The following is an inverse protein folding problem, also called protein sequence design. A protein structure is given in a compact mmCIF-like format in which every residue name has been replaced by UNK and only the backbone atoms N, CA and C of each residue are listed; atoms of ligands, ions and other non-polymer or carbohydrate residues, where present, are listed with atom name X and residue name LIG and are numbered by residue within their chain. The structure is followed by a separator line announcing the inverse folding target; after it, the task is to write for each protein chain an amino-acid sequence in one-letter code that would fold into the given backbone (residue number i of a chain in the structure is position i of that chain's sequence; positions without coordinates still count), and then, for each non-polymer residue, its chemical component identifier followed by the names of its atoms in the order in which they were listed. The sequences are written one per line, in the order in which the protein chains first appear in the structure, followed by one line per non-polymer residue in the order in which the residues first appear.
data_IF_903839326144
#
_entry.id   IF_903839326144
#
_cell.length_a   1.000
_cell.length_b   1.000
_cell.length_c   1.000
_cell.angle_alpha   90.00
_cell.angle_beta   90.00
_cell.angle_gamma   90.00
#
_symmetry.space_group_name_H-M   'P 1'
#
loop_
_entity.id
_entity.type
_entity.pdbx_description
1 polymer ?
#
# COMPACT_ATOMS: atom_id res chain seq x y z
N UNK A 1 -3.35 -21.81 13.66
CA UNK A 1 -3.81 -21.18 12.34
C UNK A 1 -4.77 -20.05 12.49
N UNK A 2 -5.50 -20.46 13.81
CA UNK A 2 -6.48 -19.40 14.84
C UNK A 2 -6.39 -17.93 14.88
N UNK A 3 -4.85 -17.87 15.23
CA UNK A 3 -4.32 -16.45 15.78
C UNK A 3 -3.75 -15.94 14.48
N UNK A 4 -3.28 -16.85 13.29
CA UNK A 4 -3.32 -15.68 12.38
C UNK A 4 -4.21 -15.21 11.30
N UNK A 5 -5.33 -16.47 11.49
CA UNK A 5 -7.04 -15.69 10.89
C UNK A 5 -7.54 -14.54 11.38
N UNK A 6 -7.21 -14.43 12.99
CA UNK A 6 -7.40 -13.22 13.59
C UNK A 6 -6.65 -11.70 13.58
N UNK A 7 -5.37 -11.92 13.06
CA UNK A 7 -4.33 -11.10 12.86
C UNK A 7 -4.31 -10.53 11.59
N UNK A 8 -4.69 -11.39 10.76
CA UNK A 8 -5.10 -10.84 9.06
C UNK A 8 -6.17 -10.14 9.35
N UNK A 9 -7.58 -10.83 9.79
CA UNK A 9 -8.81 -9.84 10.11
C UNK A 9 -8.33 -8.63 10.96
N UNK A 10 -7.72 -8.58 11.77
CA UNK A 10 -7.09 -7.45 12.42
C UNK A 10 -6.79 -6.34 11.28
N UNK A 11 -6.18 -6.97 10.57
CA UNK A 11 -5.20 -5.79 9.58
C UNK A 11 -5.70 -4.95 8.78
N UNK A 12 -6.66 -6.28 8.05
CA UNK A 12 -7.86 -5.77 7.32
C UNK A 12 -8.63 -4.83 7.29
N UNK A 13 -9.62 -4.92 9.07
CA UNK A 13 -10.14 -4.29 9.57
C UNK A 13 -9.48 -2.71 9.73
N UNK A 14 -7.83 -2.54 10.34
CA UNK A 14 -7.27 -1.51 10.28
C UNK A 14 -7.33 -0.91 9.33
N UNK A 15 -6.83 -1.29 7.97
CA UNK A 15 -7.06 -1.09 7.15
C UNK A 15 -8.17 0.04 6.50
N UNK A 16 -9.20 -1.12 6.73
CA UNK A 16 -10.30 -0.17 6.37
C UNK A 16 -10.77 1.20 7.01
N UNK A 17 -10.38 0.64 8.58
CA UNK A 17 -11.02 2.09 9.41
C UNK A 17 -10.15 2.71 8.98
N UNK A 18 -9.20 2.83 8.20
CA UNK A 18 -7.95 4.33 8.23
C UNK A 18 -8.27 4.80 6.79
N UNK A 19 -9.01 3.79 5.99
CA UNK A 19 -9.67 4.55 4.83
C UNK A 19 -10.92 4.99 5.11
N UNK A 20 -12.10 4.50 5.62
CA UNK A 20 -13.18 5.23 6.07
C UNK A 20 -12.68 6.49 7.13
N UNK A 21 -11.58 6.74 7.83
CA UNK A 21 -11.00 8.35 8.95
C UNK A 21 -10.31 8.89 7.70
N UNK A 22 -10.14 8.32 6.50
CA UNK A 22 -8.89 9.29 5.89
C UNK A 22 -8.85 10.78 5.41
N UNK A 23 -10.04 11.31 5.23
CA UNK A 23 -10.39 12.22 5.29
C UNK A 23 -9.87 13.43 6.96
N UNK A 24 -10.41 12.40 7.66
CA UNK A 24 -9.91 13.52 8.88
C UNK A 24 -8.60 13.43 8.88
N UNK A 25 -7.92 12.30 9.03
CA UNK A 25 -6.61 12.04 8.95
C UNK A 25 -5.38 12.92 8.38
N UNK A 26 -5.87 13.05 7.12
CA UNK A 26 -5.71 13.96 6.35
C UNK A 26 -5.60 15.65 6.30
N UNK A 27 -7.01 16.25 6.61
CA UNK A 27 -7.58 17.68 6.85
C UNK A 27 -6.81 17.72 7.73
N UNK A 28 -5.67 17.57 8.91
CA UNK A 28 -5.21 18.43 10.00
C UNK A 28 -3.85 18.98 9.03
N UNK A 29 -3.17 18.95 7.83
CA UNK A 29 -2.39 19.54 7.89
C UNK A 29 -2.51 20.07 6.51
N UNK A 30 -3.40 19.91 5.57
CA UNK A 30 -3.21 20.17 4.41
C UNK A 30 -4.66 20.95 3.86
N UNK A 31 -4.74 21.99 3.24
CA UNK A 31 -6.41 22.32 2.40
C UNK A 31 -6.33 20.92 0.71
N UNK A 32 -6.71 20.41 1.04
CA UNK A 32 -6.45 19.32 0.26
C UNK A 32 -7.74 19.18 -0.60
N UNK A 33 -7.84 18.86 -1.91
CA UNK A 33 -8.99 18.65 -2.65
C UNK A 33 -10.05 17.64 -2.33
N UNK A 34 -11.12 17.84 -2.32
CA UNK A 34 -12.05 16.63 -2.26
C UNK A 34 -12.10 16.03 -3.22
N UNK A 35 -11.93 15.77 -4.18
CA UNK A 35 -11.63 14.65 -5.85
C UNK A 35 -9.95 13.83 -4.88
N UNK A 36 -9.22 14.77 -4.76
CA UNK A 36 -8.13 13.91 -4.69
C UNK A 36 -8.29 12.45 -3.45
N UNK A 37 -8.97 13.07 -2.66
CA UNK A 37 -9.09 12.70 -0.85
C UNK A 37 -9.77 11.19 -1.38
N UNK A 38 -11.02 11.68 -2.25
CA UNK A 38 -11.66 10.12 -2.69
C UNK A 38 -11.17 9.11 -3.22
N UNK A 39 -9.76 9.89 -4.04
CA UNK A 39 -9.40 8.52 -5.48
C UNK A 39 -8.42 7.89 -4.25
N UNK A 40 -8.28 8.87 -3.23
CA UNK A 40 -6.68 7.94 -1.85
C UNK A 40 -7.58 6.55 -1.71
N UNK A 41 -9.09 7.29 -0.86
CA UNK A 41 -9.97 6.31 -0.26
C UNK A 41 -10.17 5.28 -1.31
N UNK A 42 -10.96 5.79 -2.35
CA UNK A 42 -11.02 4.24 -3.22
C UNK A 42 -9.37 3.21 -3.23
N UNK A 43 -8.47 4.30 -3.79
CA UNK A 43 -6.85 2.86 -4.12
C UNK A 43 -7.03 2.22 -2.83
N UNK A 44 -6.87 2.75 -1.57
CA UNK A 44 -6.90 2.13 -0.10
C UNK A 44 -7.75 0.89 0.07
N UNK A 45 -9.14 1.20 -0.52
CA UNK A 45 -9.94 -0.10 -0.60
C UNK A 45 -9.42 -1.08 -1.57
N UNK A 46 -9.83 -0.48 -2.59
CA UNK A 46 -9.08 -1.76 -3.96
C UNK A 46 -7.62 -2.14 -3.54
N UNK A 47 -6.86 -1.78 -2.90
CA UNK A 47 -5.41 -2.40 -2.13
C UNK A 47 -5.68 -3.52 -1.31
N UNK A 48 -6.35 -3.08 -0.61
CA UNK A 48 -7.19 -3.95 0.59
C UNK A 48 -7.46 -5.24 -0.08
N UNK A 49 -8.61 -4.72 -1.09
CA UNK A 49 -9.36 -6.01 -1.64
C UNK A 49 -8.19 -6.84 -2.38
N UNK A 50 -7.37 -6.30 -3.42
CA UNK A 50 -6.41 -6.62 -4.26
C UNK A 50 -5.08 -8.28 -3.34
N UNK A 51 -5.46 -7.12 -2.40
CA UNK A 51 -4.02 -7.98 -1.26
C UNK A 51 -4.60 -9.65 -0.42
N UNK A 52 -6.20 -9.08 -0.57
CA UNK A 52 -6.97 -10.76 0.39
C UNK A 52 -6.89 -11.18 -0.31
N UNK A 53 -7.20 -10.94 -1.98
CA UNK A 53 -8.01 -11.84 -3.42
C UNK A 53 -6.18 -12.52 -3.55
N UNK A 54 -6.02 -11.74 -4.24
CA UNK A 54 -4.01 -12.50 -4.15
C UNK A 54 -3.46 -13.69 -3.19
N UNK A 55 -4.28 -13.08 -1.57
CA UNK A 55 -3.45 -14.31 -0.93
C UNK A 55 -4.76 -15.24 -0.54
N UNK A 56 -5.84 -14.99 -1.01
CA UNK A 56 -7.12 -16.13 -0.49
C UNK A 56 -6.50 -17.54 -0.21
N UNK A 57 -5.18 -18.45 -1.08
CA UNK A 57 -5.64 -19.14 -0.97
C UNK A 57 -4.11 -20.23 -0.64
N UNK A 58 -3.40 -18.71 0.62
CA UNK A 58 -2.35 -18.78 1.11
C UNK A 58 -2.34 -19.81 1.98
N UNK A 59 -1.62 -20.79 1.94
CA UNK A 59 -1.56 -22.26 3.00
C UNK A 59 -0.61 -22.04 4.13
N UNK A 60 0.86 -21.71 3.43
CA UNK A 60 2.10 -21.85 4.05
C UNK A 60 1.90 -20.60 5.55
N UNK A 61 2.42 -21.16 6.60
CA UNK A 61 2.37 -20.21 8.07
C UNK A 61 2.96 -19.48 7.95
N UNK A 62 4.60 -19.28 7.30
CA UNK A 62 5.12 -18.54 7.13
C UNK A 62 5.37 -17.05 6.36
N UNK A 63 4.73 -17.52 5.43
CA UNK A 63 3.73 -17.10 4.29
C UNK A 63 2.61 -15.74 4.65
N UNK A 64 1.90 -16.61 5.46
CA UNK A 64 0.97 -15.53 5.91
C UNK A 64 1.04 -14.97 6.92
N UNK A 65 2.28 -15.11 7.82
CA UNK A 65 2.88 -14.24 9.03
C UNK A 65 3.53 -13.02 8.63
N UNK A 66 4.31 -13.29 7.41
CA UNK A 66 5.36 -12.33 6.35
C UNK A 66 4.32 -10.82 5.56
N UNK A 67 3.41 -11.73 4.96
CA UNK A 67 1.97 -11.16 4.75
C UNK A 67 1.50 -10.05 5.75
N UNK A 68 1.03 -10.61 6.49
CA UNK A 68 0.50 -9.76 8.01
C UNK A 68 1.32 -8.80 8.28
N UNK A 69 2.80 -9.10 8.23
CA UNK A 69 3.86 -8.39 9.00
C UNK A 69 4.03 -6.95 7.93
N UNK A 70 4.01 -7.12 6.64
CA UNK A 70 4.06 -6.31 5.52
C UNK A 70 3.04 -5.28 5.48
N UNK A 71 2.09 -6.05 5.63
CA UNK A 71 0.89 -4.97 5.91
C UNK A 71 0.37 -4.46 6.91
N UNK A 72 1.06 -4.36 7.71
CA UNK A 72 0.45 -3.86 9.32
C UNK A 72 1.82 -2.95 9.25
N UNK A 73 2.98 -3.04 8.28
CA UNK A 73 4.29 -1.76 8.36
C UNK A 73 3.75 -1.11 7.32
N UNK A 74 2.97 -1.10 6.29
CA UNK A 74 2.45 -0.52 4.93
C UNK A 74 1.48 0.66 5.28
N UNK A 75 0.45 -0.14 6.87
CA UNK A 75 -0.12 0.86 7.17
C UNK A 75 0.49 1.58 8.38
N UNK A 76 1.04 1.26 8.90
CA UNK A 76 1.86 2.12 9.65
C UNK A 76 2.77 3.44 8.37
N UNK A 77 3.46 3.43 7.48
CA UNK A 77 4.25 3.77 6.31
C UNK A 77 3.10 5.11 5.84
N UNK A 78 1.71 4.63 6.05
CA UNK A 78 0.81 5.78 5.15
C UNK A 78 0.33 6.63 6.89
N UNK A 79 0.18 5.99 7.60
CA UNK A 79 -0.20 6.76 8.58
C UNK A 79 0.59 7.74 9.02
N UNK A 80 1.94 7.53 8.52
CA UNK A 80 2.88 8.31 9.76
C UNK A 80 3.36 9.14 8.14
N UNK A 81 3.11 8.21 6.93
CA UNK A 81 3.60 10.21 5.80
C UNK A 81 2.31 10.72 5.44
N UNK A 82 1.11 10.04 5.66
CA UNK A 82 0.32 10.53 5.09
C UNK A 82 -0.30 10.52 3.36
N UNK A 83 0.49 9.48 3.06
CA UNK A 83 0.19 8.72 1.71
C UNK A 83 0.07 7.51 1.44
N UNK A 84 -0.77 7.24 1.02
CA UNK A 84 -1.50 5.97 0.53
C UNK A 84 -0.82 5.15 -0.32
N UNK A 85 0.02 5.92 -1.60
CA UNK A 85 0.15 5.30 -2.99
C UNK A 85 2.09 5.35 -2.44
N UNK A 86 2.52 4.44 -3.49
CA UNK A 86 3.95 4.31 -3.02
C UNK A 86 4.70 5.60 -3.90
N UNK A 87 5.47 6.29 -3.25
CA UNK A 87 6.36 7.47 -3.50
C UNK A 87 7.12 6.67 -4.96
N UNK A 88 7.22 7.01 -5.51
CA UNK A 88 8.20 6.77 -6.83
C UNK A 88 9.63 7.57 -6.23
N UNK A 89 10.64 6.52 -6.28
CA UNK A 89 11.98 7.55 -5.62
C UNK A 89 12.33 7.83 -7.70
N UNK A 90 13.02 8.83 -7.94
CA UNK A 90 13.83 9.21 -8.80
C UNK A 90 15.32 8.65 -8.65
N UNK A 91 15.92 7.48 -9.55
CA UNK A 91 16.65 7.45 -9.43
C UNK A 91 17.62 8.70 -10.36
N UNK A 92 18.50 9.38 -9.62
CA UNK A 92 19.27 10.28 -10.89
C UNK A 92 20.27 9.59 -11.08
N UNK A 93 20.28 9.43 -12.58
CA UNK A 93 21.43 8.95 -13.47
C UNK A 93 22.05 10.37 -14.02
N UNK A 94 23.29 10.85 -13.64
CA UNK A 94 24.03 11.96 -13.73
C UNK A 94 23.75 12.47 -15.20
N UNK A 95 23.74 11.09 -16.21
CA UNK A 95 24.41 11.38 -17.63
C UNK A 95 22.60 11.31 -18.42
N UNK A 96 21.82 11.08 -17.96
CA UNK A 96 20.33 11.41 -18.93
C UNK A 96 19.79 12.82 -18.19
N UNK A 97 18.67 13.66 -19.24
CA UNK A 97 17.64 14.80 -18.97
C UNK A 97 16.69 13.78 -18.07
N UNK A 98 16.23 14.77 -17.35
CA UNK A 98 15.04 14.15 -16.53
C UNK A 98 13.72 13.38 -17.51
N UNK A 99 13.67 12.16 -17.49
CA UNK A 99 13.08 11.30 -18.11
C UNK A 99 11.80 10.75 -17.32
N UNK A 100 11.02 11.93 -17.81
CA UNK A 100 9.81 12.22 -16.97
C UNK A 100 8.90 10.81 -17.34
N UNK A 101 8.34 9.78 -17.18
CA UNK A 101 7.53 9.17 -17.02
C UNK A 101 5.93 9.28 -16.78
N UNK A 102 5.61 9.77 -18.36
CA UNK A 102 3.85 10.76 -18.37
C UNK A 102 3.27 10.48 -17.09
N UNK A 103 3.13 10.35 -16.09
CA UNK A 103 1.72 11.00 -15.42
C UNK A 103 0.56 10.70 -15.86
N UNK A 104 0.59 10.71 -17.30
CA UNK A 104 -0.70 10.43 -17.97
C UNK A 104 -1.42 9.32 -18.22
N UNK A 105 -0.53 8.43 -18.55
CA UNK A 105 -0.49 6.76 -18.12
C UNK A 105 -0.51 6.28 -16.93
N UNK A 106 -1.83 6.90 -16.12
CA UNK A 106 -1.97 5.91 -15.00
C UNK A 106 -2.85 5.27 -14.76
N UNK A 107 -2.63 4.15 -15.43
CA UNK A 107 -4.20 3.19 -15.93
C UNK A 107 -3.15 2.32 -16.44
N UNK A 108 -3.17 0.97 -15.77
CA UNK A 108 -2.22 -0.47 -16.61
C UNK A 108 -1.06 -0.49 -15.73
N UNK A 109 -0.52 -0.33 -14.69
CA UNK A 109 0.31 -1.32 -14.44
C UNK A 109 0.72 -2.25 -12.78
N UNK A 110 0.03 -3.10 -12.79
CA UNK A 110 -0.27 -4.35 -11.59
C UNK A 110 1.11 -3.92 -10.93
N UNK A 111 0.97 -3.40 -9.66
CA UNK A 111 1.59 -3.42 -8.49
C UNK A 111 0.53 -4.03 -7.64
N UNK A 112 0.82 -4.85 -7.08
CA UNK A 112 -0.14 -5.48 -6.08
C UNK A 112 0.60 -4.51 -4.14
N UNK A 113 -0.41 -4.19 -3.93
CA UNK A 113 0.26 -3.73 -1.95
C UNK A 113 1.34 -4.78 -1.40
N UNK A 114 1.54 -6.24 -2.11
CA UNK A 114 2.23 -7.28 -1.49
C UNK A 114 3.47 -7.58 -2.57
N UNK A 115 3.64 -6.73 -3.82
CA UNK A 115 5.27 -7.13 -4.16
C UNK A 115 6.02 -6.36 -3.64
N UNK A 116 6.77 -7.09 -2.70
CA UNK A 116 8.06 -7.16 -1.53
C UNK A 116 8.34 -8.95 -2.03
N UNK A 117 8.84 -8.88 -3.25
CA UNK A 117 9.80 -9.80 -2.75
C UNK A 117 11.50 -10.08 -3.97
N UNK A 118 12.50 -9.11 -3.33
CA UNK A 118 13.75 -9.54 -3.64
C UNK A 118 14.66 -9.79 -2.46
N UNK A 119 14.46 -10.32 -1.50
CA UNK A 119 16.15 -11.00 -1.32
C UNK A 119 17.00 -11.34 -2.52
N UNK A 120 17.69 -9.57 -1.87
CA UNK A 120 19.20 -9.75 -2.32
C UNK A 120 20.03 -10.19 -1.25
N UNK A 121 20.20 -11.50 -0.88
CA UNK A 121 21.13 -12.03 -0.13
C UNK A 121 21.86 -12.26 -1.88
N UNK A 122 23.05 -11.77 -1.68
CA UNK A 122 24.52 -11.65 -2.63
C UNK A 122 25.08 -10.79 -2.23
N UNK A 123 26.61 -10.38 -1.58
CA UNK A 123 27.36 -11.81 -1.11
C UNK A 123 28.41 -11.25 -0.17
#
# INVERSE_FOLDING_TARGET
MEVLRRDARHVVRRALRMARDWKQIVRKREERDDEKLEKEIVYIRSEVRSTVEANRNLTSYSQIREVIQNSNDRVDLILHYRIPYPRYHYVYDETRELQHVDGSNCMELEGHILDIPVSHSRT
#
